data_IF_674856631731
#
_entry.id   IF_674856631731
#
_cell.length_a   1.000
_cell.length_b   1.000
_cell.length_c   1.000
_cell.angle_alpha   90.00
_cell.angle_beta   90.00
_cell.angle_gamma   90.00
#
_symmetry.space_group_name_H-M   'P 1'
#
loop_
_entity.id
_entity.type
_entity.pdbx_description
1 polymer ?
#
# COMPACT_ATOMS: atom_id res chain seq x y z
N UNK A 1 -17.40 24.02 -7.57
CA UNK A 1 -17.49 23.64 -6.38
C UNK A 1 -16.66 23.95 -5.36
N UNK A 2 -17.70 23.72 -4.03
CA UNK A 2 -16.72 24.46 -2.49
C UNK A 2 -15.18 23.15 -2.29
N UNK A 3 -14.44 23.82 -1.87
CA UNK A 3 -13.14 22.63 -1.79
C UNK A 3 -13.88 21.09 -0.66
N UNK A 4 -14.70 21.86 0.39
CA UNK A 4 -15.33 21.17 1.24
C UNK A 4 -16.61 19.98 1.04
N UNK A 5 -17.18 20.82 -0.43
CA UNK A 5 -17.61 19.37 -1.15
C UNK A 5 -17.07 18.32 -1.37
N UNK A 6 -16.21 18.59 -2.48
CA UNK A 6 -15.14 17.62 -3.28
C UNK A 6 -14.72 16.45 -2.38
N UNK A 7 -14.30 17.04 -0.74
CA UNK A 7 -13.89 16.34 0.40
C UNK A 7 -14.89 15.56 0.77
N UNK A 8 -16.13 15.88 1.31
CA UNK A 8 -17.10 15.09 1.38
C UNK A 8 -17.10 13.74 0.70
N UNK A 9 -17.39 14.36 -0.54
CA UNK A 9 -17.33 13.03 -1.46
C UNK A 9 -16.48 12.01 -1.76
N UNK A 10 -15.07 12.21 -1.68
CA UNK A 10 -14.41 11.57 -1.35
C UNK A 10 -13.99 10.87 -0.25
N UNK A 11 -14.53 11.22 0.76
CA UNK A 11 -14.63 10.55 2.12
C UNK A 11 -15.93 9.13 2.17
N UNK A 12 -16.60 9.75 1.57
CA UNK A 12 -17.80 8.97 0.90
C UNK A 12 -17.60 7.72 0.41
N UNK A 13 -17.02 8.42 -1.06
CA UNK A 13 -16.63 7.32 -2.43
C UNK A 13 -15.66 6.36 -1.91
N UNK A 14 -14.39 6.97 -1.07
CA UNK A 14 -13.62 5.77 -0.33
C UNK A 14 -14.30 5.05 0.89
N UNK A 15 -15.24 5.16 2.03
CA UNK A 15 -15.84 4.49 3.01
C UNK A 15 -16.59 3.38 1.87
N UNK A 16 -17.49 4.22 1.04
CA UNK A 16 -17.94 3.19 0.19
C UNK A 16 -17.03 1.75 -0.43
N UNK A 17 -16.51 1.83 -1.45
CA UNK A 17 -14.87 1.24 -1.55
C UNK A 17 -14.40 0.28 -0.84
N UNK A 18 -14.05 0.98 0.57
CA UNK A 18 -13.33 0.28 1.71
C UNK A 18 -14.53 -0.71 2.17
N UNK A 19 -15.54 -0.59 2.18
CA UNK A 19 -16.70 -1.52 2.46
C UNK A 19 -17.48 -2.44 1.51
N UNK A 20 -17.12 -2.13 0.64
CA UNK A 20 -17.52 -3.50 -0.64
C UNK A 20 -15.97 -4.20 -0.66
N UNK A 21 -14.73 -3.74 -0.58
CA UNK A 21 -14.01 -4.67 -0.54
C UNK A 21 -14.07 -5.81 0.79
N UNK A 22 -14.28 -5.21 2.08
CA UNK A 22 -14.59 -6.43 3.00
C UNK A 22 -15.84 -6.94 3.23
N UNK A 23 -17.12 -6.63 1.92
CA UNK A 23 -18.39 -7.52 1.99
C UNK A 23 -17.79 -8.41 0.68
N UNK A 24 -16.86 -8.60 0.14
CA UNK A 24 -16.08 -9.40 -1.30
C UNK A 24 -16.08 -10.28 -0.41
N UNK A 25 -16.59 -12.00 -0.91
CA UNK A 25 -16.03 -13.06 -0.57
C UNK A 25 -14.50 -13.61 -0.51
N UNK A 26 -14.45 -14.48 0.36
CA UNK A 26 -12.63 -14.60 0.83
C UNK A 26 -12.43 -15.46 -0.74
N UNK A 27 -10.92 -15.53 -1.01
CA UNK A 27 -10.46 -16.77 -1.95
C UNK A 27 -10.26 -15.64 -3.20
N UNK A 28 -9.34 -16.63 -4.13
CA UNK A 28 -8.37 -15.79 -5.24
C UNK A 28 -9.53 -15.19 -6.18
N UNK A 29 -10.24 -15.67 -6.58
CA UNK A 29 -11.49 -15.08 -7.51
C UNK A 29 -11.92 -14.21 -7.14
N UNK A 30 -11.86 -13.18 -5.94
CA UNK A 30 -12.29 -11.76 -5.73
C UNK A 30 -10.76 -11.25 -5.31
N UNK A 31 -9.73 -11.65 -5.25
CA UNK A 31 -8.46 -10.69 -4.97
C UNK A 31 -8.11 -9.74 -5.87
N UNK A 32 -8.60 -9.94 -6.84
CA UNK A 32 -8.20 -9.04 -8.02
C UNK A 32 -9.51 -7.77 -7.79
N UNK A 33 -10.65 -7.91 -8.03
CA UNK A 33 -11.44 -6.79 -7.73
C UNK A 33 -11.28 -6.26 -6.21
N UNK A 34 -10.98 -6.57 -5.17
CA UNK A 34 -10.61 -6.36 -3.68
C UNK A 34 -9.39 -5.37 -4.10
N UNK A 35 -8.74 -5.84 -4.41
CA UNK A 35 -7.76 -4.99 -4.93
C UNK A 35 -7.31 -3.72 -5.03
N UNK A 36 -8.45 -3.62 -6.20
CA UNK A 36 -8.81 -2.86 -7.16
C UNK A 36 -9.38 -1.79 -6.55
N UNK A 37 -10.35 -1.99 -5.73
CA UNK A 37 -11.23 -1.13 -4.91
C UNK A 37 -10.25 -0.95 -3.77
N UNK A 38 -9.36 -1.40 -3.20
CA UNK A 38 -8.15 -0.92 -2.09
C UNK A 38 -7.56 0.07 -2.78
N UNK A 39 -7.08 0.11 -4.11
CA UNK A 39 -5.65 0.65 -4.67
C UNK A 39 -6.80 2.40 -4.82
N UNK A 40 -7.92 2.30 -5.64
CA UNK A 40 -8.85 2.97 -5.68
C UNK A 40 -8.83 4.29 -4.35
N UNK A 41 -8.99 3.23 -3.37
CA UNK A 41 -9.20 4.37 -1.95
C UNK A 41 -7.90 5.06 -1.42
N UNK A 42 -7.29 4.39 -1.72
CA UNK A 42 -5.53 4.50 -1.58
C UNK A 42 -5.28 5.96 -2.35
N UNK A 43 -5.45 5.51 -3.74
CA UNK A 43 -5.38 7.34 -4.69
C UNK A 43 -5.83 8.12 -4.08
N UNK A 44 -7.38 8.05 -3.60
CA UNK A 44 -8.33 9.38 -3.55
C UNK A 44 -7.59 9.96 -1.96
N UNK A 45 -7.29 8.81 -0.91
CA UNK A 45 -6.71 9.78 0.09
C UNK A 45 -4.87 10.08 0.28
N UNK A 46 -4.05 9.52 -0.99
CA UNK A 46 -2.87 10.40 -1.02
C UNK A 46 -2.72 11.55 -1.51
N UNK A 47 -3.27 12.38 -1.94
CA UNK A 47 -4.00 13.66 -2.41
C UNK A 47 -3.99 14.38 -1.08
N UNK A 48 -4.58 14.07 -0.25
CA UNK A 48 -4.07 14.75 1.18
C UNK A 48 -3.81 14.31 1.91
N UNK A 49 -2.93 13.59 2.08
CA UNK A 49 -2.45 12.82 3.38
C UNK A 49 -0.55 14.28 3.34
N UNK A 50 -0.62 14.59 1.94
CA UNK A 50 1.01 15.78 2.29
C UNK A 50 0.87 16.26 3.41
N UNK A 51 1.49 17.29 3.87
CA UNK A 51 1.47 17.99 5.41
C UNK A 51 1.53 19.34 5.06
N UNK A 52 2.17 20.29 3.94
CA UNK A 52 2.14 21.07 2.86
C UNK A 52 0.97 21.09 2.18
N UNK A 53 0.47 22.89 1.82
CA UNK A 53 -0.56 23.06 1.64
C UNK A 53 0.40 23.56 0.17
N UNK A 54 -0.03 23.11 -1.12
CA UNK A 54 0.30 23.37 -2.39
C UNK A 54 0.68 25.00 -2.82
N UNK A 55 0.29 25.67 -2.26
CA UNK A 55 0.53 26.97 -2.22
C UNK A 55 1.37 27.51 -1.17
N UNK A 56 1.63 27.28 -0.02
CA UNK A 56 2.90 27.00 1.14
C UNK A 56 1.84 28.17 1.91
N UNK A 57 0.44 27.75 1.80
CA UNK A 57 -0.50 28.56 3.03
C UNK A 57 -0.12 27.52 4.72
N UNK A 58 -0.30 28.06 5.63
CA UNK A 58 -1.39 27.55 6.80
C UNK A 58 -2.42 26.49 6.20
N UNK A 59 -2.84 25.71 6.64
CA UNK A 59 -4.23 24.84 6.45
C UNK A 59 -4.83 25.48 7.05
N UNK A 60 -6.00 25.36 7.03
CA UNK A 60 -7.70 25.52 7.94
C UNK A 60 -7.33 24.59 8.76
N UNK A 61 -7.89 24.66 10.07
CA UNK A 61 -8.52 23.63 10.54
C UNK A 61 -9.05 22.34 10.08
N UNK A 62 -9.63 22.31 9.33
CA UNK A 62 -11.05 21.75 8.48
C UNK A 62 -9.85 20.42 7.42
N UNK A 63 -9.08 21.40 6.70
CA UNK A 63 -8.02 20.85 5.72
C UNK A 63 -7.06 20.02 6.78
N UNK A 64 -6.76 20.02 8.10
CA UNK A 64 -6.11 20.02 8.71
C UNK A 64 -6.61 18.33 9.77
N UNK A 65 -7.88 18.37 9.71
CA UNK A 65 -8.84 17.44 10.23
C UNK A 65 -8.52 16.62 8.75
N UNK A 66 -8.69 17.07 7.77
CA UNK A 66 -9.17 16.19 6.97
C UNK A 66 -7.97 15.37 6.42
N UNK A 67 -6.81 15.90 6.29
CA UNK A 67 -5.44 15.21 6.68
C UNK A 67 -5.19 14.09 7.46
N UNK A 68 -5.54 14.73 8.61
CA UNK A 68 -5.31 12.96 9.61
C UNK A 68 -5.94 11.87 9.29
N UNK A 69 -7.32 12.61 8.97
CA UNK A 69 -8.44 11.21 8.41
C UNK A 69 -8.14 10.87 7.31
N UNK A 70 -7.17 11.01 6.09
CA UNK A 70 -6.66 10.56 4.95
C UNK A 70 -5.89 9.40 5.13
N UNK A 71 -4.44 10.28 5.80
CA UNK A 71 -3.74 9.23 6.44
C UNK A 71 -4.28 7.91 7.34
N UNK A 72 -4.94 8.49 8.31
CA UNK A 72 -6.23 7.30 9.24
C UNK A 72 -6.67 6.14 7.95
N UNK A 73 -7.01 6.76 6.58
CA UNK A 73 -7.55 5.86 6.21
C UNK A 73 -6.80 5.37 5.18
N UNK A 74 -5.51 5.60 4.69
CA UNK A 74 -4.62 5.39 3.71
C UNK A 74 -3.72 4.09 4.79
N UNK A 75 -3.80 4.68 6.33
CA UNK A 75 -2.52 3.50 6.89
C UNK A 75 -3.65 2.15 7.10
N UNK A 76 -5.32 2.45 7.13
CA UNK A 76 -6.07 0.96 7.11
C UNK A 76 -5.79 0.34 6.12
N UNK A 77 -6.07 0.64 4.89
CA UNK A 77 -6.30 0.43 4.04
C UNK A 77 -5.05 -0.42 3.14
N UNK A 78 -3.57 -0.06 3.72
CA UNK A 78 -2.36 -0.51 3.55
C UNK A 78 -2.41 -2.11 4.37
N UNK A 79 -3.03 -1.61 5.12
CA UNK A 79 -2.67 -2.49 6.34
C UNK A 79 -3.87 -4.01 5.84
N UNK A 80 -4.98 -3.52 5.50
CA UNK A 80 -5.76 -3.99 4.20
C UNK A 80 -5.24 -5.08 3.69
N UNK A 81 -4.14 -4.40 2.66
CA UNK A 81 -3.81 -4.90 1.68
C UNK A 81 -2.25 -5.72 2.04
N UNK A 82 -1.70 -5.73 3.08
CA UNK A 82 -0.38 -6.50 3.56
C UNK A 82 -1.30 -7.84 4.27
N UNK A 83 -2.62 -7.45 4.79
CA UNK A 83 -2.99 -8.81 5.30
C UNK A 83 -3.29 -9.97 3.66
N UNK A 84 -3.89 -9.43 3.14
CA UNK A 84 -4.19 -9.61 1.39
C UNK A 84 -3.05 -10.38 0.89
N UNK A 85 -1.66 -9.58 1.21
CA UNK A 85 -0.78 -10.33 0.84
C UNK A 85 -0.02 -11.82 1.49
N UNK A 86 -0.25 -11.16 2.37
CA UNK A 86 0.18 -12.72 3.59
C UNK A 86 -0.94 -13.84 3.23
N UNK A 87 -2.10 -13.79 2.71
CA UNK A 87 -2.94 -14.80 2.42
C UNK A 87 -2.31 -15.43 1.51
N UNK A 88 -2.13 -14.65 0.38
CA UNK A 88 -2.03 -14.82 -1.35
C UNK A 88 -0.28 -15.64 -1.16
N UNK A 89 0.51 -15.32 -0.05
CA UNK A 89 1.56 -15.99 0.07
C UNK A 89 1.30 -17.33 0.60
N UNK A 90 0.62 -17.78 1.60
CA UNK A 90 0.26 -18.67 2.18
C UNK A 90 -0.86 -19.75 1.19
N UNK A 91 -1.11 -19.02 0.45
CA UNK A 91 -1.80 -19.77 -0.87
C UNK A 91 -1.00 -20.39 -1.67
N UNK A 92 0.09 -19.24 -2.22
CA UNK A 92 0.97 -20.12 -3.35
C UNK A 92 1.74 -21.27 -2.57
N UNK A 93 2.10 -20.90 -1.19
CA UNK A 93 3.20 -21.73 -0.45
C UNK A 93 2.36 -22.91 -0.30
N UNK A 94 1.24 -23.31 -0.33
CA UNK A 94 0.18 -24.38 0.20
C UNK A 94 -0.18 -25.29 -1.41
N UNK A 95 -0.02 -24.49 -2.22
CA UNK A 95 0.02 -25.24 -3.73
C UNK A 95 1.13 -25.74 -4.42
N UNK A 96 2.53 -25.08 -4.48
CA UNK A 96 3.37 -25.42 -4.26
C UNK A 96 3.93 -26.85 -3.39
N UNK A 97 3.42 -26.95 -2.26
CA UNK A 97 3.77 -28.26 -1.08
C UNK A 97 2.59 -29.70 -1.65
N UNK A 98 1.69 -29.50 -2.29
CA UNK A 98 0.93 -30.36 -2.52
C UNK A 98 1.37 -30.94 -3.84
N UNK A 99 2.11 -30.90 -4.72
CA UNK A 99 2.65 -31.94 -5.95
C UNK A 99 1.79 -32.33 -6.60
N UNK A 100 0.59 -31.06 -7.08
CA UNK A 100 -0.61 -31.66 -7.62
C UNK A 100 0.39 -30.89 -9.13
N UNK A 101 1.15 -30.87 -10.00
CA UNK A 101 2.09 -30.53 -10.88
C UNK A 101 1.36 -30.45 -11.91
N UNK A 102 0.74 -29.56 -12.49
CA UNK A 102 0.16 -28.87 -13.91
C UNK A 102 0.23 -27.42 -14.07
N UNK A 103 0.03 -26.75 -13.43
CA UNK A 103 -0.07 -25.19 -13.07
C UNK A 103 0.86 -24.53 -12.59
N UNK A 104 1.31 -23.37 -12.73
CA UNK A 104 2.12 -22.43 -12.11
C UNK A 104 1.04 -21.54 -11.40
N UNK A 105 0.98 -22.21 -9.69
CA UNK A 105 0.10 -21.18 -9.02
C UNK A 105 -0.20 -19.86 -9.37
N UNK A 106 0.73 -18.99 -9.66
CA UNK A 106 1.25 -17.89 -9.74
C UNK A 106 0.30 -17.75 -11.15
N UNK A 107 0.22 -18.41 -11.68
CA UNK A 107 -0.19 -17.93 -12.86
C UNK A 107 -2.19 -17.74 -12.93
N UNK A 108 -2.82 -17.94 -11.55
CA UNK A 108 -4.22 -17.52 -11.86
C UNK A 108 -4.42 -16.54 -11.04
N UNK A 109 -3.49 -15.30 -10.63
CA UNK A 109 -3.29 -14.36 -10.30
C UNK A 109 -2.99 -13.54 -11.24
N UNK A 110 -4.37 -12.25 -11.13
CA UNK A 110 -4.35 -11.62 -11.81
C UNK A 110 -3.35 -10.34 -11.78
N UNK A 111 -2.59 -9.59 -12.61
CA UNK A 111 -1.98 -8.40 -12.25
C UNK A 111 -2.75 -6.77 -11.68
N UNK A 112 -4.01 -6.70 -12.10
CA UNK A 112 -4.48 -6.14 -11.16
C UNK A 112 -4.52 -5.66 -9.54
N UNK A 113 -3.90 -6.93 -9.24
CA UNK A 113 -3.30 -6.40 -7.84
C UNK A 113 -2.24 -5.96 -7.23
N UNK A 114 -0.95 -5.31 -8.40
CA UNK A 114 0.01 -4.84 -8.11
C UNK A 114 -0.01 -3.62 -7.38
N UNK A 115 -0.74 -3.21 -7.88
CA UNK A 115 -1.22 -1.53 -8.00
C UNK A 115 -1.35 -1.03 -6.47
N UNK A 116 -2.09 -1.84 -5.93
CA UNK A 116 -2.38 -2.13 -4.57
C UNK A 116 -1.57 -2.39 -3.75
N UNK A 117 -0.47 -3.24 -4.05
CA UNK A 117 0.36 -4.28 -3.24
C UNK A 117 1.54 -2.88 -3.37
N UNK A 118 2.05 -2.23 -4.26
CA UNK A 118 2.98 -1.17 -4.69
C UNK A 118 2.95 -0.15 -3.71
N UNK A 119 1.23 0.87 -3.97
CA UNK A 119 0.72 1.76 -3.23
C UNK A 119 0.66 1.38 -1.78
N UNK A 120 0.42 0.29 -1.11
CA UNK A 120 0.28 0.09 0.00
C UNK A 120 1.72 -0.17 0.90
N UNK A 121 2.86 -1.27 -0.04
CA UNK A 121 4.20 -0.95 0.63
C UNK A 121 4.61 0.18 0.25
N UNK A 122 4.89 1.19 -0.05
CA UNK A 122 4.93 2.85 -0.04
C UNK A 122 4.41 3.34 1.31
N UNK A 123 3.22 3.16 1.04
CA UNK A 123 2.21 4.26 2.36
C UNK A 123 3.23 3.52 3.82
N UNK A 124 3.55 2.05 3.66
CA UNK A 124 4.19 1.34 4.87
C UNK A 124 5.26 1.71 5.25
N UNK A 125 5.91 2.30 4.05
CA UNK A 125 7.45 2.50 4.49
C UNK A 125 7.44 3.97 5.01
N UNK A 126 6.50 4.48 4.17
CA UNK A 126 6.50 6.09 4.94
C UNK A 126 6.05 6.15 6.47
N UNK A 127 5.14 5.55 6.79
CA UNK A 127 4.92 4.96 8.28
C UNK A 127 5.88 4.70 8.77
N UNK A 128 6.40 3.51 8.74
CA UNK A 128 7.76 3.12 9.18
C UNK A 128 8.84 4.77 9.01
N UNK A 129 9.01 5.06 8.26
CA UNK A 129 10.16 6.55 8.38
C UNK A 129 9.73 7.46 9.69
N UNK A 130 8.34 7.49 9.65
CA UNK A 130 7.66 8.63 10.63
C UNK A 130 7.46 8.30 11.70
N UNK A 131 7.12 6.83 12.19
CA UNK A 131 6.70 6.14 13.26
C UNK A 131 7.68 5.39 13.84
N UNK A 132 8.31 4.70 13.12
CA UNK A 132 8.97 3.39 13.50
C UNK A 132 8.31 1.90 14.44
N UNK A 133 7.04 2.10 13.99
CA UNK A 133 6.64 0.78 14.18
C UNK A 133 7.19 -0.05 13.48
N UNK A 134 7.21 -1.32 14.49
CA UNK A 134 7.75 -2.41 13.65
C UNK A 134 6.49 -3.46 13.15
N UNK A 135 5.00 -2.72 13.53
CA UNK A 135 3.90 -3.60 12.63
C UNK A 135 3.88 -3.05 11.20
N UNK A 136 4.58 -1.49 11.08
CA UNK A 136 4.33 -1.33 9.52
C UNK A 136 5.43 -2.42 8.80
N UNK A 137 6.54 -2.26 9.41
CA UNK A 137 7.92 -2.69 8.59
C UNK A 137 7.55 -4.13 8.58
N UNK A 138 6.79 -4.94 9.07
CA UNK A 138 5.91 -6.55 9.22
C UNK A 138 5.03 -6.02 7.65
N UNK A 139 4.28 -5.27 7.50
CA UNK A 139 3.67 -5.33 6.39
C UNK A 139 4.40 -4.86 5.32
N UNK A 140 4.93 -4.02 5.47
CA UNK A 140 5.91 -3.64 4.04
C UNK A 140 6.75 -5.07 3.67
N UNK A 141 7.06 -5.80 4.35
CA UNK A 141 7.77 -6.58 4.21
C UNK A 141 7.30 -8.03 3.42
N UNK A 142 5.62 -8.07 4.13
CA UNK A 142 5.16 -8.87 3.62
C UNK A 142 4.07 -9.00 2.56
N UNK A 143 4.32 -7.28 1.85
CA UNK A 143 4.11 -7.24 0.37
C UNK A 143 5.08 -7.50 -0.53
N UNK A 144 6.61 -7.10 0.58
CA UNK A 144 7.70 -7.16 -0.74
C UNK A 144 7.80 -8.73 -1.08
N UNK A 145 7.77 -9.83 -0.21
CA UNK A 145 7.73 -11.01 -0.03
C UNK A 145 6.93 -11.67 -1.56
N UNK A 146 5.55 -10.76 -1.71
CA UNK A 146 4.42 -11.36 -2.37
C UNK A 146 5.58 -10.83 -3.53
N UNK A 147 5.38 -9.34 -3.58
CA UNK A 147 5.71 -9.20 -5.17
C UNK A 147 7.09 -9.27 -5.81
N UNK A 148 7.98 -10.37 -5.01
CA UNK A 148 8.97 -11.25 -5.39
C UNK A 148 8.64 -12.62 -6.16
N UNK A 149 7.30 -12.80 -5.45
CA UNK A 149 6.80 -14.66 -5.70
C UNK A 149 6.27 -14.03 -6.91
N UNK A 150 5.29 -13.06 -7.21
CA UNK A 150 4.80 -12.73 -8.35
C UNK A 150 5.82 -12.49 -9.43
N UNK A 151 6.85 -11.87 -9.03
CA UNK A 151 7.79 -11.44 -10.00
C UNK A 151 8.00 -12.02 -11.38
N UNK A 152 7.87 -13.49 -10.83
CA UNK A 152 8.63 -14.54 -11.48
C UNK A 152 7.29 -14.74 -13.03
N UNK A 153 6.35 -13.91 -12.51
CA UNK A 153 5.27 -13.84 -13.98
C UNK A 153 5.37 -12.75 -14.73
N UNK A 154 5.15 -11.98 -13.48
CA UNK A 154 4.84 -10.37 -13.81
C UNK A 154 5.77 -9.63 -13.78
N UNK A 155 6.46 -9.35 -14.76
CA UNK A 155 8.12 -8.36 -14.78
C UNK A 155 7.81 -7.03 -13.58
N UNK A 156 6.60 -6.34 -14.38
CA UNK A 156 5.85 -5.37 -13.14
C UNK A 156 5.98 -5.56 -11.54
N UNK A 157 5.78 -7.14 -11.09
CA UNK A 157 5.96 -6.96 -10.30
C UNK A 157 7.32 -7.15 -9.28
N UNK A 158 8.24 -7.12 -10.41
CA UNK A 158 9.57 -7.40 -9.57
C UNK A 158 10.04 -5.71 -9.88
N UNK A 159 10.00 -4.81 -11.01
CA UNK A 159 10.51 -3.49 -10.72
C UNK A 159 9.42 -2.96 -9.98
N UNK A 160 8.23 -3.04 -9.03
CA UNK A 160 7.83 -2.68 -8.11
C UNK A 160 8.60 -3.17 -6.53
N UNK A 161 9.40 -3.95 -6.60
CA UNK A 161 9.56 -4.81 -5.44
C UNK A 161 11.01 -4.15 -5.95
N UNK A 162 12.00 -3.75 -6.93
CA UNK A 162 13.39 -2.83 -7.34
C UNK A 162 12.98 -1.83 -6.39
N UNK A 163 11.89 -1.17 -6.86
CA UNK A 163 11.70 0.46 -6.76
C UNK A 163 11.93 0.67 -4.86
N UNK A 164 11.34 -0.29 -4.64
CA UNK A 164 11.30 -0.34 -2.86
C UNK A 164 11.96 -0.23 -1.90
N UNK A 165 12.98 -1.42 -2.79
CA UNK A 165 14.38 -1.41 -2.15
C UNK A 165 14.88 -0.10 -2.43
N UNK A 166 15.43 0.53 -3.35
CA UNK A 166 15.85 1.54 -3.92
C UNK A 166 15.49 2.51 -3.00
N UNK A 167 13.95 2.98 -3.05
CA UNK A 167 14.08 4.06 -1.87
C UNK A 167 13.93 3.42 -0.49
N UNK A 168 14.41 2.48 0.15
CA UNK A 168 14.79 2.21 1.56
C UNK A 168 16.48 2.27 1.14
N UNK A 169 16.97 2.17 0.26
CA UNK A 169 18.36 2.41 0.20
C UNK A 169 18.83 3.56 0.06
N UNK A 170 18.30 4.78 -0.73
CA UNK A 170 18.28 6.17 -0.45
C UNK A 170 18.13 6.24 0.64
N UNK A 171 17.10 5.88 1.57
CA UNK A 171 16.62 6.67 2.84
C UNK A 171 17.94 6.66 3.78
N UNK A 172 18.40 4.68 4.01
CA UNK A 172 19.49 4.55 4.66
C UNK A 172 20.52 5.16 4.50
N UNK A 173 20.98 5.84 3.21
CA UNK A 173 21.87 6.51 2.93
C UNK A 173 21.88 8.00 3.42
N UNK A 174 20.75 8.77 2.98
CA UNK A 174 20.48 10.25 4.28
C UNK A 174 20.49 10.33 5.27
N UNK A 175 20.12 9.14 6.32
CA UNK A 175 20.14 9.25 7.63
C UNK A 175 21.53 9.35 7.79
N UNK A 176 22.84 8.43 7.45
CA UNK A 176 23.97 8.43 7.68
C UNK A 176 24.67 9.22 6.90
N UNK A 177 24.46 10.11 6.08
CA UNK A 177 24.80 11.42 5.88
C UNK A 177 24.77 12.57 6.67
N UNK A 178 23.56 12.54 7.70
CA UNK A 178 22.95 13.44 8.54
C UNK A 178 23.51 13.05 10.04
N UNK A 179 23.64 11.49 9.84
CA UNK A 179 24.72 11.61 11.46
C UNK A 179 25.84 11.98 10.92
N UNK A 180 26.59 12.05 10.17
CA UNK A 180 28.16 12.34 9.70
C UNK A 180 28.29 13.53 10.01
N UNK A 181 27.52 14.75 9.59
CA UNK A 181 27.15 16.37 9.35
C UNK A 181 26.74 16.76 10.69
N UNK A 182 26.39 15.71 11.68
CA UNK A 182 26.16 16.18 13.29
C UNK A 182 27.26 15.76 14.08
N UNK A 183 28.41 15.02 13.76
CA UNK A 183 29.26 14.72 14.45
C UNK A 183 30.43 15.67 14.50
N UNK A 184 29.93 16.89 13.59
CA UNK A 184 31.49 18.25 13.85
C UNK A 184 30.84 19.20 14.39
#
# INVERSE_FOLDING_TARGET
>A
MSTVAAITEITSLSAALSSTAKRLPPGLSFLAPRCVLLSAAILLHDTYSCPAGHDGRLRSQEETAQQIHSVEALTNASKDVAALAEELLLFILSMEKDGSGGGDSVSDVSPLILDSLYGAANTLAWLVREEGLAQYEDGANSIKRCLERLGVRWGLAGEYGRMLEQQDFAYMMQNKGLLTLRAF
#
